data_IF_215717602732
#
_entry.id   IF_215717602732
#
_cell.length_a   1.000
_cell.length_b   1.000
_cell.length_c   1.000
_cell.angle_alpha   90.00
_cell.angle_beta   90.00
_cell.angle_gamma   90.00
#
_symmetry.space_group_name_H-M   'P 1'
#
loop_
_entity.id
_entity.type
_entity.pdbx_description
1 polymer ?
#
# COMPACT_ATOMS: atom_id res chain seq x y z
N UNK A 1 -24.85 -81.48 50.88
CA UNK A 1 -23.94 -80.49 49.95
C UNK A 1 -24.77 -80.21 49.00
N UNK A 2 -24.96 -78.84 49.27
CA UNK A 2 -26.25 -77.47 48.65
C UNK A 2 -25.34 -76.59 48.71
N UNK A 3 -24.06 -76.20 48.62
CA UNK A 3 -23.23 -75.29 48.53
C UNK A 3 -22.44 -74.63 46.84
N UNK A 4 -22.96 -75.18 45.74
CA UNK A 4 -22.44 -75.53 44.58
C UNK A 4 -23.28 -74.27 43.93
N UNK A 5 -24.61 -74.03 43.38
CA UNK A 5 -25.13 -73.13 42.84
C UNK A 5 -25.42 -71.97 43.59
N UNK A 6 -25.04 -71.08 44.67
CA UNK A 6 -25.05 -69.77 44.96
C UNK A 6 -23.27 -69.12 45.17
N UNK A 7 -22.68 -70.14 44.77
CA UNK A 7 -20.81 -69.63 44.80
C UNK A 7 -20.93 -69.19 43.43
N UNK A 8 -21.58 -69.85 42.07
CA UNK A 8 -21.40 -69.24 40.65
C UNK A 8 -22.41 -67.85 40.22
N UNK A 9 -23.48 -67.90 40.97
CA UNK A 9 -23.60 -66.32 40.73
C UNK A 9 -23.20 -65.15 41.72
N UNK A 10 -22.64 -65.52 42.76
CA UNK A 10 -21.53 -63.97 43.45
C UNK A 10 -20.41 -64.29 42.69
N UNK A 11 -20.02 -65.28 42.19
CA UNK A 11 -18.64 -65.16 41.38
C UNK A 11 -18.54 -64.36 39.85
N UNK A 12 -19.78 -64.67 39.55
CA UNK A 12 -20.49 -63.87 38.20
C UNK A 12 -20.44 -62.47 38.62
N UNK A 13 -20.98 -62.32 39.82
CA UNK A 13 -21.30 -60.93 40.14
C UNK A 13 -20.26 -60.04 40.31
N UNK A 14 -19.38 -61.06 41.23
CA UNK A 14 -17.54 -60.29 41.89
C UNK A 14 -16.83 -59.46 40.55
N UNK A 15 -17.06 -60.81 39.44
CA UNK A 15 -16.12 -60.18 38.00
C UNK A 15 -16.92 -59.22 37.24
N UNK A 16 -18.32 -59.23 37.17
CA UNK A 16 -19.01 -58.08 36.41
C UNK A 16 -18.61 -56.68 37.51
N UNK A 17 -18.27 -56.53 38.91
CA UNK A 17 -18.01 -55.35 39.26
C UNK A 17 -16.62 -55.07 39.33
N UNK A 18 -15.55 -55.90 39.50
CA UNK A 18 -13.97 -55.30 38.60
C UNK A 18 -13.88 -54.86 37.11
N UNK A 19 -15.04 -55.36 36.52
CA UNK A 19 -15.13 -54.83 35.07
C UNK A 19 -15.69 -53.39 35.12
N UNK A 20 -15.29 -52.17 36.34
CA UNK A 20 -15.86 -51.13 36.67
C UNK A 20 -15.54 -50.13 35.70
N UNK A 21 -16.27 -49.88 34.81
CA UNK A 21 -15.64 -48.83 33.64
C UNK A 21 -15.57 -47.84 33.99
N UNK A 22 -14.00 -47.05 34.02
CA UNK A 22 -13.42 -45.79 34.54
C UNK A 22 -14.63 -44.99 34.08
N UNK A 23 -15.55 -44.51 34.79
CA UNK A 23 -16.09 -43.78 34.51
C UNK A 23 -15.29 -42.39 34.75
N UNK A 24 -14.52 -41.90 33.81
CA UNK A 24 -13.84 -40.85 33.44
C UNK A 24 -15.19 -39.44 33.36
N UNK A 25 -15.53 -39.30 34.55
CA UNK A 25 -16.26 -37.91 34.98
C UNK A 25 -15.50 -36.28 34.36
N UNK A 26 -14.83 -36.63 32.89
CA UNK A 26 -13.88 -35.01 33.38
C UNK A 26 -14.85 -34.26 33.11
N UNK A 27 -15.12 -33.53 34.31
CA UNK A 27 -15.62 -31.58 34.31
C UNK A 27 -14.84 -31.02 33.19
N UNK A 28 -16.52 -31.48 32.07
CA UNK A 28 -16.04 -30.38 30.83
C UNK A 28 -16.16 -28.71 31.59
N UNK A 29 -15.07 -28.15 31.55
CA UNK A 29 -15.65 -26.72 32.15
C UNK A 29 -15.14 -25.77 31.01
N UNK A 30 -16.44 -25.42 30.44
CA UNK A 30 -16.51 -24.37 29.26
C UNK A 30 -16.74 -22.73 29.71
N UNK A 31 -16.12 -21.72 29.28
CA UNK A 31 -16.83 -20.45 29.10
C UNK A 31 -16.65 -19.70 28.48
N UNK A 32 -17.75 -19.04 28.03
CA UNK A 32 -18.09 -17.97 27.10
C UNK A 32 -17.85 -16.64 27.18
N UNK A 33 -17.41 -15.62 26.97
CA UNK A 33 -16.80 -14.61 27.10
C UNK A 33 -16.81 -13.45 25.65
N UNK A 34 -17.03 -12.40 26.10
CA UNK A 34 -16.86 -11.54 24.54
C UNK A 34 -15.59 -10.99 24.65
N UNK A 35 -15.28 -11.12 23.43
CA UNK A 35 -13.57 -10.63 23.20
C UNK A 35 -13.87 -9.45 21.90
N UNK A 36 -12.79 -8.46 22.28
CA UNK A 36 -13.12 -7.52 21.52
C UNK A 36 -11.60 -7.28 20.72
N UNK A 37 -11.66 -6.32 19.14
CA UNK A 37 -10.71 -6.43 18.60
C UNK A 37 -10.35 -4.75 18.39
N UNK A 38 -9.50 -4.24 17.55
CA UNK A 38 -9.38 -2.79 17.56
C UNK A 38 -9.26 -2.39 15.85
N UNK A 39 -9.48 -1.81 15.28
CA UNK A 39 -8.96 -1.50 13.74
C UNK A 39 -7.90 -0.48 13.70
N UNK A 40 -6.56 -0.72 12.80
CA UNK A 40 -5.45 -0.01 13.25
C UNK A 40 -6.06 1.84 11.74
N UNK A 41 -5.13 3.03 12.55
CA UNK A 41 -5.19 4.02 11.57
C UNK A 41 -4.36 3.73 10.86
N UNK A 42 -4.80 4.32 9.38
CA UNK A 42 -3.93 4.86 8.09
C UNK A 42 -3.03 5.91 8.75
N UNK A 43 -1.95 5.87 8.58
CA UNK A 43 -0.71 6.75 8.27
C UNK A 43 -0.29 7.37 7.15
N UNK A 44 -0.22 8.91 6.48
CA UNK A 44 0.00 9.52 5.40
C UNK A 44 1.80 9.05 4.87
N UNK A 45 1.05 8.64 3.49
CA UNK A 45 2.97 8.52 2.82
C UNK A 45 3.54 10.16 2.37
N UNK A 46 4.96 9.38 2.41
CA UNK A 46 5.70 10.35 2.33
C UNK A 46 6.09 10.23 1.28
N UNK A 47 6.44 11.45 0.38
CA UNK A 47 6.74 11.47 -1.15
C UNK A 47 7.43 12.93 -0.80
N UNK A 48 8.36 11.92 -1.66
CA UNK A 48 10.08 13.04 -2.18
C UNK A 48 10.34 12.52 -3.76
N UNK A 49 10.94 13.33 -4.43
CA UNK A 49 11.42 13.85 -5.19
C UNK A 49 12.35 12.48 -5.90
N UNK A 50 11.92 12.21 -7.15
CA UNK A 50 12.71 10.97 -7.92
C UNK A 50 13.47 11.65 -9.11
N UNK A 51 13.97 11.36 -9.29
CA UNK A 51 14.63 11.57 -11.26
C UNK A 51 14.03 11.63 -11.90
N UNK A 52 13.40 12.72 -12.47
CA UNK A 52 12.89 12.39 -14.12
C UNK A 52 14.01 11.41 -15.29
N UNK A 53 12.84 10.93 -15.79
CA UNK A 53 13.91 9.66 -16.96
C UNK A 53 13.52 10.49 -18.20
N UNK A 54 13.09 11.95 -18.79
CA UNK A 54 13.13 12.72 -19.79
C UNK A 54 13.52 13.80 -19.67
N UNK A 55 13.93 15.04 -20.46
CA UNK A 55 13.76 16.27 -20.89
C UNK A 55 12.38 16.68 -20.94
N UNK A 56 11.93 17.65 -20.21
CA UNK A 56 10.57 18.59 -20.28
C UNK A 56 11.41 19.51 -21.37
N UNK A 57 10.46 19.68 -22.91
CA UNK A 57 10.70 20.95 -23.41
C UNK A 57 9.24 21.07 -24.24
N UNK A 58 9.34 22.71 -24.98
CA UNK A 58 8.36 23.17 -25.72
C UNK A 58 7.33 21.83 -25.79
N UNK A 59 5.89 21.82 -25.58
CA UNK A 59 5.12 20.64 -26.11
C UNK A 59 4.93 21.16 -27.57
N UNK A 60 5.38 20.35 -28.47
CA UNK A 60 4.64 20.41 -29.84
C UNK A 60 3.11 20.60 -30.23
N UNK A 61 3.20 21.17 -31.30
CA UNK A 61 1.13 21.24 -31.86
C UNK A 61 0.56 19.48 -31.81
N UNK A 62 1.38 18.68 -32.12
CA UNK A 62 0.79 17.58 -32.31
C UNK A 62 0.92 16.63 -30.81
N UNK A 63 1.41 17.62 -29.71
CA UNK A 63 1.48 16.67 -28.78
C UNK A 63 2.60 16.03 -28.44
N UNK A 64 3.52 15.59 -26.79
CA UNK A 64 4.52 14.62 -26.67
C UNK A 64 4.12 13.42 -27.76
N UNK A 65 4.99 12.80 -28.42
CA UNK A 65 5.60 11.99 -29.05
C UNK A 65 5.84 10.22 -27.65
N UNK A 66 5.82 10.75 -26.78
CA UNK A 66 6.31 9.87 -25.60
C UNK A 66 5.75 10.47 -24.08
N UNK A 67 4.83 9.30 -23.40
CA UNK A 67 4.47 10.08 -22.18
C UNK A 67 5.23 10.07 -21.40
N UNK A 68 6.59 9.75 -21.54
CA UNK A 68 7.69 9.61 -20.69
C UNK A 68 8.05 10.98 -20.73
N UNK A 69 7.94 12.08 -21.27
CA UNK A 69 8.26 13.69 -21.43
C UNK A 69 6.86 14.29 -20.78
N UNK A 70 7.74 14.82 -19.98
CA UNK A 70 6.70 15.98 -18.23
C UNK A 70 6.56 14.27 -17.56
N UNK A 71 6.59 13.29 -17.36
CA UNK A 71 6.72 12.20 -16.93
C UNK A 71 7.80 12.74 -15.01
N UNK A 72 7.18 12.85 -14.00
CA UNK A 72 7.45 13.02 -12.65
C UNK A 72 7.68 11.52 -12.05
N UNK A 73 8.54 11.76 -11.69
CA UNK A 73 9.48 10.46 -10.68
C UNK A 73 9.27 11.08 -9.43
N UNK A 74 8.42 10.27 -8.61
CA UNK A 74 8.32 10.31 -7.21
C UNK A 74 8.71 8.73 -6.03
N UNK A 75 9.66 9.22 -5.21
CA UNK A 75 9.77 8.25 -4.75
C UNK A 75 8.74 8.29 -3.29
N UNK A 76 8.67 7.13 -2.75
CA UNK A 76 6.93 6.76 -2.01
C UNK A 76 7.30 5.97 -0.88
N UNK A 77 7.19 6.50 0.11
CA UNK A 77 7.24 5.39 1.44
C UNK A 77 5.94 5.66 2.28
N UNK A 78 5.69 3.54 2.43
CA UNK A 78 4.59 3.76 3.11
C UNK A 78 5.03 3.02 4.40
N UNK A 79 4.45 3.72 5.30
CA UNK A 79 4.82 4.11 6.82
C UNK A 79 3.56 2.58 7.54
N UNK A 80 2.77 2.36 7.04
CA UNK A 80 1.70 1.45 7.42
C UNK A 80 2.36 0.20 7.21
N UNK A 81 1.19 -0.71 8.13
CA UNK A 81 1.78 -2.00 7.80
C UNK A 81 1.26 -3.35 7.19
N UNK A 82 0.39 -2.16 5.84
CA UNK A 82 -0.03 -2.88 4.80
C UNK A 82 -0.05 -2.75 3.69
N UNK A 83 -0.05 -2.98 2.40
CA UNK A 83 -0.03 -2.51 1.35
C UNK A 83 -0.96 -1.22 1.26
N UNK A 84 -0.31 -0.35 -0.22
CA UNK A 84 -1.20 0.88 -0.51
C UNK A 84 -1.34 0.76 -2.23
N UNK A 85 -2.67 0.54 -2.57
CA UNK A 85 -2.43 0.83 -4.19
C UNK A 85 -3.13 2.04 -4.23
N UNK A 86 -1.85 2.88 -5.37
CA UNK A 86 -2.03 3.78 -5.66
C UNK A 86 -2.84 4.21 -6.93
N UNK A 87 -3.21 4.76 -7.07
CA UNK A 87 -4.46 5.25 -8.77
C UNK A 87 -4.87 6.43 -9.08
N UNK A 88 -4.70 7.50 -8.17
CA UNK A 88 -4.55 9.17 -8.84
C UNK A 88 -3.25 9.82 -8.62
N UNK A 89 -2.86 11.04 -9.20
CA UNK A 89 -2.06 12.10 -8.35
C UNK A 89 -2.52 13.23 -9.04
N UNK A 90 -2.42 14.09 -8.34
CA UNK A 90 -2.78 15.73 -8.46
C UNK A 90 -1.54 16.42 -8.29
N UNK A 91 -1.50 17.47 -8.93
CA UNK A 91 -0.38 18.25 -8.96
C UNK A 91 -0.49 19.65 -8.61
N UNK A 92 0.12 19.94 -7.53
CA UNK A 92 0.59 21.65 -6.36
C UNK A 92 0.89 22.67 -7.44
N UNK A 93 1.88 23.57 -6.62
CA UNK A 93 3.28 24.02 -7.36
C UNK A 93 4.09 23.78 -8.16
N UNK A 94 4.09 24.36 -9.30
CA UNK A 94 5.79 23.94 -10.01
C UNK A 94 6.43 24.95 -9.69
N UNK A 95 7.69 24.74 -9.36
CA UNK A 95 9.12 25.49 -9.02
C UNK A 95 10.02 25.31 -10.03
N UNK A 96 10.61 26.17 -10.86
CA UNK A 96 12.12 26.31 -11.67
C UNK A 96 12.96 26.73 -10.58
N UNK A 97 13.86 25.95 -11.33
CA UNK A 97 15.74 26.43 -11.07
C UNK A 97 15.97 26.71 -12.15
N UNK A 98 16.12 27.36 -12.68
CA UNK A 98 17.49 27.84 -14.03
C UNK A 98 18.75 27.79 -13.81
N UNK A 99 19.41 27.66 -14.77
CA UNK A 99 20.79 27.44 -14.55
C UNK A 99 21.52 29.21 -14.09
N UNK A 100 22.43 29.38 -13.62
CA UNK A 100 22.79 30.45 -13.20
C UNK A 100 23.00 31.16 -14.28
N UNK A 101 22.94 32.61 -14.00
CA UNK A 101 22.94 33.29 -15.48
C UNK A 101 21.59 33.42 -16.20
N UNK A 102 20.78 32.89 -16.08
CA UNK A 102 19.57 32.74 -17.00
C UNK A 102 18.52 32.67 -15.95
N UNK A 103 17.43 33.10 -16.55
CA UNK A 103 15.34 32.83 -15.75
C UNK A 103 14.89 32.43 -16.55
N UNK A 104 14.03 31.62 -15.65
CA UNK A 104 13.37 30.59 -16.58
C UNK A 104 11.94 30.84 -15.11
N UNK A 105 10.88 31.31 -16.18
CA UNK A 105 9.38 31.20 -15.18
C UNK A 105 9.09 29.96 -14.94
N UNK A 106 8.50 29.47 -13.38
CA UNK A 106 7.58 28.50 -13.35
C UNK A 106 6.35 28.53 -14.43
N UNK A 107 5.47 29.80 -14.72
CA UNK A 107 4.65 29.59 -15.50
C UNK A 107 4.84 29.13 -16.77
N UNK A 108 6.00 28.70 -17.69
CA UNK A 108 6.37 28.42 -18.21
C UNK A 108 6.39 26.71 -18.42
N UNK A 109 5.94 25.94 -17.29
CA UNK A 109 5.63 24.67 -17.37
C UNK A 109 4.02 24.87 -16.49
N UNK A 110 3.06 24.29 -16.81
CA UNK A 110 1.72 23.58 -16.49
C UNK A 110 1.70 22.44 -15.83
N UNK A 111 1.12 21.69 -14.88
CA UNK A 111 0.88 20.85 -14.40
C UNK A 111 -0.87 20.62 -15.06
N UNK A 112 -1.20 19.45 -15.92
CA UNK A 112 -2.41 18.84 -16.16
C UNK A 112 -3.51 18.93 -14.71
N UNK A 113 -4.58 18.29 -15.24
CA UNK A 113 -5.82 17.75 -14.49
C UNK A 113 -5.37 16.95 -13.68
N UNK A 114 -5.58 16.37 -12.76
CA UNK A 114 -5.47 15.50 -11.98
C UNK A 114 -5.42 13.63 -12.86
N UNK A 115 -4.02 13.32 -12.51
CA UNK A 115 -3.89 11.64 -13.86
C UNK A 115 -4.35 10.59 -12.88
N UNK A 116 -4.86 9.37 -13.41
CA UNK A 116 -5.33 8.41 -13.19
C UNK A 116 -4.07 7.72 -14.01
N UNK A 117 -3.96 6.86 -12.84
CA UNK A 117 -2.56 6.04 -13.54
C UNK A 117 -3.04 4.93 -13.88
N UNK A 118 -3.11 4.60 -15.18
CA UNK A 118 -3.09 3.74 -16.40
C UNK A 118 -2.58 1.91 -15.71
N UNK A 119 -1.87 2.30 -15.16
CA UNK A 119 -1.44 0.93 -14.18
C UNK A 119 -1.07 1.49 -12.87
N UNK A 120 -2.09 1.18 -11.68
CA UNK A 120 -1.79 1.18 -10.43
C UNK A 120 -0.71 0.70 -9.40
N UNK A 121 -0.08 1.65 -8.68
CA UNK A 121 1.31 0.98 -8.35
C UNK A 121 0.91 0.64 -7.18
N UNK A 122 1.03 -0.54 -6.57
CA UNK A 122 1.16 -1.49 -5.35
C UNK A 122 2.32 -1.18 -4.70
N UNK A 123 2.17 -0.08 -3.70
CA UNK A 123 3.18 -0.31 -2.52
C UNK A 123 3.30 -1.20 -1.20
N UNK A 124 4.43 -1.71 -1.06
CA UNK A 124 4.44 -2.90 -0.28
C UNK A 124 3.65 -2.37 1.46
N UNK A 125 3.72 -2.98 2.43
CA UNK A 125 3.59 -2.48 3.85
C UNK A 125 5.31 -2.18 4.35
N UNK A 126 5.16 -0.98 4.86
CA UNK A 126 6.77 -0.41 5.36
C UNK A 126 7.58 -0.65 4.68
N UNK A 127 7.52 -0.32 3.37
CA UNK A 127 8.07 0.54 1.99
C UNK A 127 8.66 1.54 1.90
N UNK A 128 10.24 1.50 1.71
CA UNK A 128 10.48 3.27 1.80
C UNK A 128 11.45 3.04 0.45
N UNK A 129 11.58 4.19 -0.03
CA UNK A 129 12.19 4.91 -1.23
C UNK A 129 11.24 4.27 -2.66
N UNK A 130 10.03 3.81 -2.84
CA UNK A 130 9.22 2.88 -3.90
C UNK A 130 8.93 4.20 -5.04
N UNK A 131 9.64 3.57 -5.97
CA UNK A 131 9.33 4.91 -7.61
C UNK A 131 8.44 4.67 -8.26
N UNK A 132 7.74 5.92 -7.73
CA UNK A 132 6.27 5.80 -8.34
C UNK A 132 7.08 6.82 -10.18
N UNK A 133 6.57 6.61 -10.68
CA UNK A 133 5.75 7.25 -12.42
C UNK A 133 5.08 7.85 -12.89
N UNK A 134 4.55 8.83 -12.92
CA UNK A 134 3.28 9.68 -13.00
C UNK A 134 3.72 10.12 -14.19
N UNK A 135 2.94 9.86 -15.80
CA UNK A 135 3.45 9.96 -17.39
C UNK A 135 2.68 11.45 -17.07
N UNK A 136 3.21 12.27 -18.32
CA UNK A 136 2.66 13.30 -18.68
C UNK A 136 2.23 13.94 -17.41
N UNK A 137 3.16 14.54 -16.18
CA UNK A 137 2.59 15.21 -15.13
C UNK A 137 2.70 16.81 -15.52
N UNK A 138 3.77 17.19 -16.20
CA UNK A 138 4.15 18.35 -16.50
C UNK A 138 4.02 18.36 -18.15
N UNK A 139 3.61 19.81 -18.55
CA UNK A 139 3.60 20.23 -20.10
C UNK A 139 4.65 21.75 -19.64
N UNK A 140 5.38 21.70 -20.70
CA UNK A 140 5.91 23.03 -21.02
C UNK A 140 5.63 23.57 -22.18
N UNK A 141 5.16 25.10 -21.84
CA UNK A 141 4.49 25.58 -22.99
C UNK A 141 5.39 26.21 -24.17
N UNK A 142 4.38 25.90 -25.11
CA UNK A 142 5.07 26.54 -26.37
C UNK A 142 6.06 27.69 -26.47
N UNK A 143 5.64 28.40 -26.00
CA UNK A 143 6.26 30.16 -25.72
C UNK A 143 7.23 30.07 -24.87
N UNK A 144 7.73 28.97 -24.05
CA UNK A 144 8.73 28.90 -22.99
C UNK A 144 9.75 29.77 -23.72
N UNK A 145 10.20 30.64 -22.93
CA UNK A 145 11.80 31.28 -22.83
C UNK A 145 12.78 30.63 -23.26
N UNK A 146 14.22 30.90 -23.71
CA UNK A 146 15.29 30.07 -23.96
C UNK A 146 16.30 29.90 -23.04
N UNK A 147 15.84 31.09 -21.96
CA UNK A 147 16.13 30.49 -20.51
C UNK A 147 15.94 29.18 -19.54
N UNK A 148 15.02 28.84 -19.63
CA UNK A 148 14.45 27.54 -19.84
C UNK A 148 15.50 26.04 -19.97
N UNK A 149 16.09 26.14 -21.24
CA UNK A 149 17.13 25.36 -21.29
C UNK A 149 17.91 25.21 -20.56
N UNK A 150 18.18 23.61 -19.71
CA UNK A 150 18.49 23.23 -18.75
C UNK A 150 18.22 23.69 -17.69
N UNK A 151 17.03 24.17 -17.50
CA UNK A 151 16.33 24.51 -16.04
C UNK A 151 16.23 23.28 -15.88
N UNK A 152 15.94 23.04 -13.94
CA UNK A 152 15.05 21.58 -13.20
C UNK A 152 13.63 22.49 -12.93
N UNK A 153 12.52 21.60 -13.10
CA UNK A 153 11.51 21.61 -12.31
C UNK A 153 11.06 21.10 -11.23
N UNK A 154 10.55 21.50 -10.10
CA UNK A 154 9.85 20.52 -9.41
C UNK A 154 8.45 20.96 -8.98
N UNK A 155 7.59 19.93 -8.83
CA UNK A 155 6.38 19.82 -9.00
C UNK A 155 5.42 19.30 -7.27
N UNK A 156 5.01 19.78 -6.69
CA UNK A 156 4.24 19.24 -5.60
C UNK A 156 3.50 18.01 -6.47
N UNK A 157 3.22 16.48 -5.53
CA UNK A 157 2.62 15.76 -5.90
C UNK A 157 2.23 15.11 -4.64
N UNK A 158 0.69 15.14 -5.11
CA UNK A 158 -0.37 13.99 -4.40
C UNK A 158 -0.60 13.23 -4.76
N UNK A 159 -0.47 11.57 -4.09
CA UNK A 159 -0.54 10.83 -4.87
C UNK A 159 -1.72 9.75 -4.10
N UNK A 160 -3.23 9.99 -4.20
CA UNK A 160 -4.14 9.38 -3.76
C UNK A 160 -4.68 7.85 -3.65
N UNK A 161 -4.55 6.81 -3.12
CA UNK A 161 -4.92 4.88 -3.01
C UNK A 161 -5.75 4.75 -1.85
N UNK A 162 -5.67 3.17 -1.84
CA UNK A 162 -6.35 2.40 -0.60
C UNK A 162 -5.32 1.29 -0.40
N UNK A 163 -6.10 0.67 0.67
CA UNK A 163 -5.45 -0.58 1.26
C UNK A 163 -5.44 -1.40 0.39
N UNK A 164 -4.50 -2.35 -0.13
CA UNK A 164 -4.34 -3.22 -1.48
C UNK A 164 -4.61 -5.02 -0.51
#
# INVERSE_FOLDING_TARGET
MKLGKRSGVIALFLVALVGGGVAAAAWLVSGTGAATSQAASAVSLTVTAGSPTASLYPKPVAGYGSTSVGAVVALVDNPNPFPVRLTNATFGAVTATPLAGRTCAAANVIAPAPVTLATPVTLPANSTDTAVTVPGALEMLQTADNGCQGASFSVQVTLTGASA
#
